data_IF_280948191410
#
_entry.id   IF_280948191410
#
_cell.length_a   1.000
_cell.length_b   1.000
_cell.length_c   1.000
_cell.angle_alpha   90.00
_cell.angle_beta   90.00
_cell.angle_gamma   90.00
#
_symmetry.space_group_name_H-M   'P 1'
#
loop_
_entity.id
_entity.type
_entity.pdbx_description
1 polymer ?
#
# COMPACT_ATOMS: atom_id res chain seq x y z
N UNK A 1 -20.83 -16.70 -17.02
CA UNK A 1 -20.38 -16.74 -16.07
C UNK A 1 -20.75 -16.20 -14.76
N UNK A 2 -20.72 -16.28 -13.35
CA UNK A 2 -20.82 -15.64 -12.28
C UNK A 2 -19.25 -15.73 -11.99
N UNK A 3 -18.72 -14.07 -11.77
CA UNK A 3 -17.51 -13.82 -11.44
C UNK A 3 -17.19 -13.69 -10.18
N UNK A 4 -18.13 -13.39 -9.49
CA UNK A 4 -18.31 -13.38 -7.97
C UNK A 4 -17.88 -14.47 -7.04
N UNK A 5 -18.88 -15.50 -7.73
CA UNK A 5 -19.02 -16.73 -6.68
C UNK A 5 -17.28 -17.65 -7.46
N UNK A 6 -17.10 -17.09 -8.96
CA UNK A 6 -15.37 -17.76 -8.96
C UNK A 6 -14.48 -17.19 -8.40
N UNK A 7 -14.82 -16.03 -7.93
CA UNK A 7 -13.95 -15.28 -7.24
C UNK A 7 -13.41 -15.86 -5.63
N UNK A 8 -14.90 -15.91 -5.35
CA UNK A 8 -14.94 -16.80 -3.86
C UNK A 8 -14.23 -17.94 -3.88
N UNK A 9 -14.91 -18.87 -4.72
CA UNK A 9 -14.64 -20.53 -4.64
C UNK A 9 -12.82 -20.24 -4.83
N UNK A 10 -12.02 -19.43 -5.59
CA UNK A 10 -10.38 -19.68 -6.04
C UNK A 10 -9.91 -19.01 -4.75
N UNK A 11 -10.52 -17.89 -4.05
CA UNK A 11 -9.98 -17.47 -3.08
C UNK A 11 -10.16 -18.20 -1.83
N UNK A 12 -11.54 -19.18 -1.42
CA UNK A 12 -11.09 -20.26 -0.65
C UNK A 12 -9.69 -21.14 -1.09
N UNK A 13 -9.84 -21.84 -2.31
CA UNK A 13 -9.08 -22.55 -2.63
C UNK A 13 -7.26 -22.02 -2.49
N UNK A 14 -7.17 -20.43 -2.47
CA UNK A 14 -5.76 -20.07 -2.69
C UNK A 14 -5.36 -19.93 -1.30
N UNK A 15 -6.18 -19.36 -0.81
CA UNK A 15 -6.15 -18.43 0.50
C UNK A 15 -5.48 -16.97 -0.12
N UNK A 16 -5.67 -16.35 0.89
CA UNK A 16 -4.94 -14.85 1.10
C UNK A 16 -3.83 -14.57 2.04
N UNK A 17 -2.72 -13.89 1.34
CA UNK A 17 -1.75 -13.74 1.84
C UNK A 17 -1.63 -12.40 1.84
N UNK A 18 -0.95 -11.84 2.73
CA UNK A 18 -0.90 -10.04 2.41
C UNK A 18 0.79 -9.88 2.25
N UNK A 19 1.49 -11.27 2.71
CA UNK A 19 3.30 -10.51 2.28
C UNK A 19 3.39 -11.86 1.47
N UNK A 20 4.56 -11.78 0.32
CA UNK A 20 5.27 -12.25 0.05
C UNK A 20 5.51 -13.76 0.30
N UNK A 21 5.32 -15.03 -0.79
CA UNK A 21 6.05 -16.21 -0.46
C UNK A 21 6.26 -16.90 -1.63
N UNK A 22 7.16 -18.47 -1.01
CA UNK A 22 7.06 -19.66 -1.96
C UNK A 22 6.01 -20.51 -2.23
N UNK A 23 5.73 -20.11 -3.31
CA UNK A 23 4.11 -21.81 -3.57
C UNK A 23 5.57 -22.62 -3.98
N UNK A 24 4.64 -23.63 -3.79
CA UNK A 24 4.75 -24.95 -3.82
C UNK A 24 5.80 -25.31 -5.04
N UNK A 25 5.24 -24.27 -6.13
CA UNK A 25 6.43 -24.72 -7.63
C UNK A 25 7.47 -24.12 -7.50
N UNK A 26 8.01 -23.14 -6.38
CA UNK A 26 8.91 -22.40 -5.70
C UNK A 26 9.31 -21.00 -6.54
N UNK A 27 8.09 -20.54 -7.07
CA UNK A 27 7.84 -19.23 -7.38
C UNK A 27 7.40 -18.52 -6.31
N UNK A 28 8.05 -16.87 -6.24
CA UNK A 28 7.41 -15.77 -5.46
C UNK A 28 6.03 -15.56 -5.82
N UNK A 29 5.15 -15.55 -4.64
CA UNK A 29 3.96 -15.45 -4.82
C UNK A 29 2.92 -14.89 -3.72
N UNK A 30 1.68 -13.86 -3.82
CA UNK A 30 1.14 -13.29 -3.20
C UNK A 30 -0.11 -12.83 -3.06
N UNK A 31 -0.63 -12.09 -1.80
CA UNK A 31 -2.28 -12.01 -2.14
C UNK A 31 -2.81 -13.35 -2.48
N UNK A 32 -3.95 -13.50 -3.71
CA UNK A 32 -5.05 -14.68 -3.63
C UNK A 32 -4.30 -15.16 -4.96
N UNK A 33 -2.85 -16.22 -4.53
CA UNK A 33 -2.50 -17.04 -5.68
C UNK A 33 -1.52 -16.40 -7.00
N UNK A 34 -0.97 -14.99 -7.22
CA UNK A 34 -0.64 -14.03 -7.74
C UNK A 34 0.84 -14.71 -7.93
N UNK A 35 0.87 -15.31 -8.99
CA UNK A 35 2.45 -15.03 -9.30
C UNK A 35 3.66 -13.94 -9.42
N UNK A 36 4.10 -13.77 -8.71
CA UNK A 36 4.47 -12.35 -8.90
C UNK A 36 5.70 -12.42 -9.34
N UNK A 37 6.58 -13.63 -9.97
CA UNK A 37 7.83 -13.56 -10.71
C UNK A 37 7.70 -13.76 -11.79
N UNK A 38 6.36 -14.54 -12.70
CA UNK A 38 6.30 -14.67 -13.58
C UNK A 38 4.97 -13.90 -14.41
N UNK A 39 4.13 -13.55 -13.74
CA UNK A 39 2.99 -12.50 -14.09
C UNK A 39 3.42 -11.55 -13.33
N UNK A 40 4.20 -10.86 -12.11
CA UNK A 40 3.72 -9.71 -11.81
C UNK A 40 2.38 -8.83 -11.50
N UNK A 41 2.68 -7.42 -11.81
CA UNK A 41 1.89 -6.67 -10.93
C UNK A 41 1.40 -5.66 -12.15
N UNK A 42 -0.15 -5.57 -12.43
CA UNK A 42 -0.30 -4.83 -13.56
C UNK A 42 -0.17 -3.67 -13.10
N UNK A 43 -0.28 -2.34 -14.14
CA UNK A 43 -0.31 -0.95 -13.73
C UNK A 43 -1.53 -0.43 -12.89
N UNK A 44 -3.02 -0.79 -13.27
CA UNK A 44 -3.90 -0.69 -12.64
C UNK A 44 -4.33 -1.64 -10.83
N UNK A 45 -3.43 -2.37 -10.91
CA UNK A 45 -3.57 -3.00 -9.73
C UNK A 45 -2.23 -2.26 -8.85
N UNK A 46 -0.73 -1.92 -9.48
CA UNK A 46 -0.31 -1.39 -8.81
C UNK A 46 -0.73 0.43 -8.37
N UNK A 47 -1.55 1.23 -9.70
CA UNK A 47 -1.88 2.39 -9.13
C UNK A 47 -3.33 2.43 -7.63
N UNK A 48 -3.77 1.12 -7.77
CA UNK A 48 -5.11 0.74 -6.38
C UNK A 48 -3.91 0.65 -4.87
N UNK A 49 -2.90 0.15 -5.23
CA UNK A 49 -1.53 -0.07 -3.92
C UNK A 49 -1.06 0.94 -3.99
N UNK A 50 -0.72 1.92 -5.00
CA UNK A 50 -0.24 3.25 -4.54
C UNK A 50 -1.42 3.92 -3.42
N UNK A 51 -2.70 4.36 -4.24
CA UNK A 51 -3.91 5.48 -3.66
C UNK A 51 -3.50 4.58 -2.17
N UNK A 52 -3.77 2.98 -1.58
CA UNK A 52 -4.02 2.89 -0.18
C UNK A 52 -2.20 2.97 0.12
N UNK A 53 -1.34 3.02 -0.24
CA UNK A 53 0.00 3.47 0.81
C UNK A 53 -0.22 5.29 0.67
N UNK A 54 -0.68 6.31 0.19
CA UNK A 54 -1.04 7.56 -0.02
C UNK A 54 -2.03 7.52 1.06
N UNK A 55 -2.68 6.68 1.33
CA UNK A 55 -4.13 6.93 2.38
C UNK A 55 -3.21 6.46 3.63
N UNK A 56 -2.36 5.70 3.66
CA UNK A 56 -1.89 5.37 4.75
C UNK A 56 -0.22 6.53 5.53
N UNK A 57 -0.19 7.56 4.59
CA UNK A 57 0.56 8.29 4.56
C UNK A 57 -0.19 9.34 5.38
N UNK A 58 -1.20 9.95 4.63
CA UNK A 58 -2.09 10.85 5.11
C UNK A 58 -2.58 10.22 6.36
N UNK A 59 -2.86 9.31 7.37
CA UNK A 59 -3.33 8.75 8.24
C UNK A 59 -2.49 9.37 9.08
N UNK A 60 -0.65 9.30 8.88
CA UNK A 60 0.01 8.92 9.56
C UNK A 60 0.52 10.26 10.01
N UNK A 61 0.18 11.05 8.98
CA UNK A 61 0.65 12.84 8.62
C UNK A 61 -0.77 13.13 9.70
N UNK A 62 -1.79 12.65 9.91
CA UNK A 62 -3.07 13.78 10.11
C UNK A 62 -2.59 13.09 12.33
N UNK A 63 -1.95 12.38 12.26
CA UNK A 63 -1.88 11.91 13.64
C UNK A 63 -0.10 13.07 14.53
N UNK A 64 0.34 13.01 13.02
CA UNK A 64 1.96 14.03 13.71
C UNK A 64 2.02 15.41 13.62
N UNK A 65 0.45 15.97 12.66
CA UNK A 65 0.30 17.47 12.57
C UNK A 65 -1.49 17.24 13.00
N UNK A 66 -1.54 17.93 14.20
CA UNK A 66 -2.83 18.44 14.21
C UNK A 66 -3.58 18.97 13.09
N UNK A 67 -3.24 20.07 12.39
CA UNK A 67 -3.58 21.26 11.40
C UNK A 67 -3.69 20.32 10.25
N UNK A 68 -3.20 19.31 10.02
CA UNK A 68 -2.92 18.77 8.87
C UNK A 68 -3.83 19.18 7.15
N UNK A 69 -5.06 18.71 7.44
CA UNK A 69 -6.18 19.12 6.86
C UNK A 69 -6.81 20.22 6.65
N UNK A 70 -6.14 21.45 7.00
CA UNK A 70 -6.42 22.78 7.46
C UNK A 70 -5.12 23.48 6.51
N UNK A 71 -4.00 22.33 6.24
CA UNK A 71 -2.95 23.26 5.74
C UNK A 71 -3.43 23.55 3.93
N UNK A 72 -2.89 24.11 3.06
CA UNK A 72 -3.39 24.04 1.48
C UNK A 72 -3.02 23.22 1.14
N UNK A 73 -3.57 22.58 -0.09
CA UNK A 73 -3.61 21.31 -0.65
C UNK A 73 -1.75 21.38 -1.15
N UNK A 74 -0.93 21.94 -1.79
CA UNK A 74 -0.14 22.13 -1.98
C UNK A 74 0.97 21.05 -1.15
N UNK A 75 0.71 22.48 0.29
CA UNK A 75 2.07 21.58 1.32
C UNK A 75 1.49 20.67 1.72
N UNK A 76 0.28 19.88 1.86
CA UNK A 76 -0.24 18.89 2.01
C UNK A 76 0.73 17.52 0.89
N UNK A 77 0.15 17.64 -0.38
CA UNK A 77 1.06 16.57 -1.56
C UNK A 77 2.90 16.63 -0.88
N UNK A 78 3.09 18.21 -0.88
CA UNK A 78 4.78 17.64 -0.38
C UNK A 78 4.68 17.21 1.27
N UNK A 79 3.83 17.05 1.94
CA UNK A 79 4.25 16.20 3.36
C UNK A 79 3.80 15.16 2.92
N UNK A 80 2.67 14.46 1.69
CA UNK A 80 2.52 13.21 1.54
C UNK A 80 3.69 12.45 0.93
N UNK A 81 4.28 13.58 0.17
CA UNK A 81 5.45 12.84 -0.77
C UNK A 81 6.58 12.70 0.16
N UNK A 82 6.79 13.68 1.03
CA UNK A 82 8.36 13.19 2.37
C UNK A 82 7.95 11.64 2.84
N UNK A 83 6.33 11.78 3.35
CA UNK A 83 6.15 10.68 4.10
C UNK A 83 6.24 9.56 3.35
N UNK A 84 5.85 9.37 2.28
CA UNK A 84 6.30 8.04 0.96
C UNK A 84 7.86 7.82 0.99
N UNK A 85 8.50 8.48 0.99
CA UNK A 85 10.04 8.82 0.74
C UNK A 85 10.72 8.36 1.80
N UNK A 86 10.36 8.78 2.67
CA UNK A 86 11.34 8.70 4.19
C UNK A 86 10.77 7.36 5.35
N UNK A 87 9.02 7.32 4.66
CA UNK A 87 8.57 6.51 5.47
C UNK A 87 8.12 6.82 6.89
N UNK A 88 7.51 6.07 7.58
CA UNK A 88 7.05 6.35 8.87
C UNK A 88 7.78 6.56 9.78
N UNK A 89 9.22 5.96 9.74
CA UNK A 89 10.44 7.03 11.05
C UNK A 89 10.98 7.98 10.94
N UNK A 90 10.97 7.92 9.14
CA UNK A 90 11.87 9.22 8.72
C UNK A 90 11.05 10.56 8.65
N UNK A 91 9.60 10.29 9.01
CA UNK A 91 9.09 11.20 8.70
C UNK A 91 8.81 12.37 10.29
N UNK A 92 8.73 10.98 10.98
CA UNK A 92 8.82 11.43 12.47
C UNK A 92 10.12 12.04 12.70
N UNK A 93 11.33 11.93 12.49
CA UNK A 93 12.52 12.10 12.89
C UNK A 93 12.61 13.54 12.03
N UNK A 94 12.16 13.54 10.95
CA UNK A 94 11.94 15.15 9.94
C UNK A 94 11.40 16.04 11.12
N UNK A 95 9.96 15.47 11.70
CA UNK A 95 9.65 16.52 12.70
C UNK A 95 9.66 17.01 13.88
N UNK A 96 10.85 15.89 14.23
CA UNK A 96 11.20 15.81 15.89
C UNK A 96 12.57 17.20 15.29
N UNK A 97 12.92 17.17 14.63
CA UNK A 97 14.51 17.99 13.95
C UNK A 97 13.84 19.47 13.84
N UNK A 98 12.32 20.28 13.57
CA UNK A 98 11.76 20.75 13.39
C UNK A 98 11.54 21.67 14.29
N UNK A 99 11.41 20.91 15.22
CA UNK A 99 10.83 21.51 16.54
C UNK A 99 9.21 21.39 16.89
#
# INVERSE_FOLDING_TARGET
MNMNRLMRTLEQDEGYRQFPYKCTAGYLSCAIGRNLQTVGIRYSEARFMLKNDIEDCVTDLRKLLENFDDLPAMIQEVLVNMRFQLGPGGIRGFKQMLG
#
